data_IF_358669850795
#
_entry.id   IF_358669850795
#
_cell.length_a   1.000
_cell.length_b   1.000
_cell.length_c   1.000
_cell.angle_alpha   90.00
_cell.angle_beta   90.00
_cell.angle_gamma   90.00
#
_symmetry.space_group_name_H-M   'P 1'
#
loop_
_entity.id
_entity.type
_entity.pdbx_description
1 polymer ?
#
# COMPACT_ATOMS: atom_id res chain seq x y z
N UNK A 1 27.16 -18.34 18.13
CA UNK A 1 25.94 -17.83 18.01
C UNK A 1 25.35 -17.98 16.41
N UNK A 2 26.36 -17.89 15.40
CA UNK A 2 26.28 -18.02 14.21
C UNK A 2 26.26 -19.99 14.09
N UNK A 3 27.34 -20.56 14.44
CA UNK A 3 26.84 -21.79 14.30
C UNK A 3 25.90 -22.53 14.99
N UNK A 4 25.27 -21.54 15.98
CA UNK A 4 24.11 -22.34 16.30
C UNK A 4 22.93 -22.36 15.69
N UNK A 5 22.46 -21.26 14.90
CA UNK A 5 21.52 -20.93 14.27
C UNK A 5 21.37 -22.02 13.30
N UNK A 6 23.07 -22.33 12.20
CA UNK A 6 23.52 -23.37 11.02
C UNK A 6 22.67 -24.66 11.72
N UNK A 7 22.93 -25.20 12.87
CA UNK A 7 22.26 -26.38 13.80
C UNK A 7 20.68 -26.35 13.70
N UNK A 8 19.97 -25.34 13.91
CA UNK A 8 18.46 -25.59 14.01
C UNK A 8 18.32 -25.75 13.09
N UNK A 9 18.47 -24.23 11.89
CA UNK A 9 18.21 -24.19 10.93
C UNK A 9 18.33 -25.85 9.73
N UNK A 10 19.53 -26.22 9.54
CA UNK A 10 19.63 -27.98 9.43
C UNK A 10 18.64 -28.66 9.52
N UNK A 11 18.44 -28.80 11.43
CA UNK A 11 17.51 -29.54 12.02
C UNK A 11 15.74 -29.20 11.06
N UNK A 12 15.75 -28.03 11.04
CA UNK A 12 14.36 -28.06 10.14
C UNK A 12 13.89 -28.57 9.13
N UNK A 13 15.04 -28.13 7.99
CA UNK A 13 15.28 -28.62 6.60
C UNK A 13 15.47 -30.06 6.82
N UNK A 14 15.77 -31.29 7.77
CA UNK A 14 15.29 -32.28 7.89
C UNK A 14 14.41 -32.85 7.77
N UNK A 15 13.44 -32.37 8.07
CA UNK A 15 11.40 -32.76 8.10
C UNK A 15 10.95 -31.82 7.26
N UNK A 16 11.60 -30.95 6.30
CA UNK A 16 10.99 -29.56 5.48
C UNK A 16 9.85 -30.29 4.41
N UNK A 17 9.73 -31.41 3.95
CA UNK A 17 8.51 -31.90 3.47
C UNK A 17 7.09 -31.89 4.75
N UNK A 18 7.45 -32.28 5.55
CA UNK A 18 6.35 -31.76 6.62
C UNK A 18 6.15 -31.00 7.31
N UNK A 19 7.29 -29.67 7.23
CA UNK A 19 6.98 -28.19 7.65
C UNK A 19 6.50 -27.85 6.81
N UNK A 20 6.67 -27.93 4.79
CA UNK A 20 5.75 -27.74 4.43
C UNK A 20 6.70 -26.50 3.54
N UNK A 21 8.16 -26.24 4.09
CA UNK A 21 9.20 -25.33 3.28
C UNK A 21 10.16 -25.82 3.86
N UNK A 22 11.41 -25.11 3.59
CA UNK A 22 12.87 -25.04 4.04
C UNK A 22 13.61 -23.55 4.03
N UNK A 23 14.66 -23.77 4.80
CA UNK A 23 14.95 -22.10 5.01
C UNK A 23 16.47 -22.26 4.30
N UNK A 24 16.76 -21.53 3.79
CA UNK A 24 18.41 -20.78 3.09
C UNK A 24 18.51 -20.32 3.79
N UNK A 25 20.08 -20.11 4.15
CA UNK A 25 20.40 -19.17 5.17
C UNK A 25 21.73 -18.51 4.96
N UNK A 26 22.25 -17.28 5.20
CA UNK A 26 23.60 -16.82 5.17
C UNK A 26 23.51 -15.73 6.10
N UNK A 27 24.90 -15.54 6.65
CA UNK A 27 25.02 -14.82 7.70
C UNK A 27 25.99 -13.73 7.66
N UNK A 28 26.33 -12.50 8.10
CA UNK A 28 27.05 -11.19 8.38
C UNK A 28 27.45 -11.36 9.53
N UNK A 29 28.26 -10.43 10.11
CA UNK A 29 29.32 -10.52 11.45
C UNK A 29 29.31 -9.22 11.74
N UNK A 30 28.61 -8.14 10.54
CA UNK A 30 29.29 -6.78 10.47
C UNK A 30 28.00 -6.17 10.14
N UNK A 31 28.00 -4.46 10.37
CA UNK A 31 26.99 -3.62 9.47
C UNK A 31 26.98 -3.71 8.25
N UNK A 32 28.10 -3.79 7.89
CA UNK A 32 28.70 -3.50 6.25
C UNK A 32 28.38 -4.56 5.50
N UNK A 33 29.05 -5.74 6.30
CA UNK A 33 28.69 -6.72 5.74
C UNK A 33 27.08 -7.39 5.19
N UNK A 34 26.25 -6.82 6.44
CA UNK A 34 24.68 -6.44 6.21
C UNK A 34 24.00 -6.04 5.11
N UNK A 35 24.32 -4.80 4.66
CA UNK A 35 24.34 -3.72 4.40
C UNK A 35 24.72 -4.60 2.58
N UNK A 36 26.05 -4.91 2.28
CA UNK A 36 26.29 -5.23 1.26
C UNK A 36 25.14 -6.75 0.22
N UNK A 37 25.35 -7.56 1.62
CA UNK A 37 24.18 -8.99 1.52
C UNK A 37 22.65 -8.31 0.97
N UNK A 38 22.20 -7.33 2.08
CA UNK A 38 20.89 -7.07 1.68
C UNK A 38 20.77 -6.09 -0.23
N UNK A 39 21.84 -5.70 -0.38
CA UNK A 39 21.73 -4.72 -1.31
C UNK A 39 21.92 -6.14 -2.49
N UNK A 40 23.28 -6.94 -2.29
CA UNK A 40 22.72 -7.87 -3.59
C UNK A 40 22.19 -9.23 -3.73
N UNK A 41 21.35 -9.46 -2.66
CA UNK A 41 20.20 -10.50 -2.00
C UNK A 41 19.38 -10.00 -1.98
N UNK A 42 17.90 -11.05 -1.87
CA UNK A 42 16.79 -10.78 -1.64
C UNK A 42 16.34 -11.82 -0.45
N UNK A 43 15.64 -11.50 0.88
CA UNK A 43 15.72 -12.50 1.50
C UNK A 43 13.98 -11.96 2.10
N UNK A 44 13.38 -13.32 2.36
CA UNK A 44 11.99 -13.14 3.11
C UNK A 44 11.98 -12.49 4.63
N UNK A 45 13.22 -13.20 5.23
CA UNK A 45 13.16 -12.60 6.80
C UNK A 45 14.79 -12.45 6.78
N UNK A 46 15.15 -11.59 8.31
CA UNK A 46 16.17 -11.24 8.50
C UNK A 46 16.03 -11.37 10.03
N UNK A 47 17.21 -12.00 10.93
CA UNK A 47 17.37 -11.96 12.26
C UNK A 47 18.30 -11.28 12.55
N UNK A 48 18.01 -10.27 13.20
CA UNK A 48 18.91 -8.86 13.70
C UNK A 48 19.48 -9.35 15.62
N UNK A 49 20.55 -9.14 15.35
CA UNK A 49 21.42 -9.46 17.00
C UNK A 49 21.56 -7.45 17.22
N UNK A 50 20.66 -7.16 18.31
CA UNK A 50 21.21 -5.49 18.41
C UNK A 50 22.41 -5.20 18.94
N UNK A 51 23.54 -6.35 19.44
CA UNK A 51 25.12 -6.58 19.59
C UNK A 51 25.56 -6.48 18.00
N UNK A 52 25.45 -6.11 16.95
CA UNK A 52 26.04 -7.03 16.14
C UNK A 52 27.06 -5.41 15.87
N UNK A 53 28.01 -5.85 15.85
CA UNK A 53 29.02 -4.63 16.27
C UNK A 53 29.51 -4.24 14.66
N UNK A 54 30.63 -2.48 15.00
CA UNK A 54 31.66 -2.09 13.57
C UNK A 54 33.16 -3.28 13.78
N UNK A 55 33.41 -3.23 12.73
CA UNK A 55 34.97 -3.87 12.24
C UNK A 55 35.53 -2.81 13.43
N UNK A 56 36.02 -3.30 14.24
CA UNK A 56 37.20 -2.63 15.50
C UNK A 56 36.93 -1.76 16.92
N UNK A 57 36.25 -1.88 16.41
CA UNK A 57 35.44 -1.41 18.18
C UNK A 57 35.40 -2.35 19.63
N UNK A 58 35.27 -1.48 20.11
CA UNK A 58 36.29 -2.20 22.20
C UNK A 58 34.44 -3.48 22.13
N UNK A 59 34.53 -3.49 23.42
CA UNK A 59 32.89 -3.74 23.96
C UNK A 59 32.21 -3.31 24.84
N UNK A 60 32.02 -2.18 24.33
CA UNK A 60 30.82 -1.21 25.13
C UNK A 60 29.39 -2.31 24.83
N UNK A 61 28.16 -1.69 25.53
CA UNK A 61 26.90 -1.78 25.03
C UNK A 61 26.43 -1.20 23.86
N UNK A 62 26.37 -1.79 22.35
CA UNK A 62 26.02 -1.20 21.85
C UNK A 62 24.43 -1.70 21.16
N UNK A 63 23.77 -0.92 20.16
CA UNK A 63 22.08 -0.91 20.14
C UNK A 63 22.44 -1.09 18.29
N UNK A 64 23.04 -1.08 17.50
CA UNK A 64 23.72 -1.19 16.25
C UNK A 64 23.16 -1.75 15.15
N UNK A 65 22.39 -2.96 15.84
CA UNK A 65 21.62 -3.93 15.14
C UNK A 65 20.17 -3.04 14.62
N UNK A 66 19.50 -1.50 15.69
CA UNK A 66 18.64 -1.01 15.21
C UNK A 66 18.67 0.03 13.60
N UNK A 67 20.25 0.37 13.25
CA UNK A 67 20.43 0.81 12.34
C UNK A 67 20.53 -0.54 11.10
N UNK A 68 20.45 -1.18 10.69
CA UNK A 68 20.19 -2.59 9.81
C UNK A 68 19.00 -2.72 9.74
N UNK A 69 17.88 -2.73 10.90
CA UNK A 69 16.07 -2.58 11.08
C UNK A 69 15.55 -1.26 10.53
N UNK A 70 16.25 0.25 10.72
CA UNK A 70 15.71 1.04 9.90
C UNK A 70 16.15 0.98 8.45
N UNK A 71 17.13 0.30 8.56
CA UNK A 71 17.26 0.38 6.61
C UNK A 71 16.05 -0.47 6.16
N UNK A 72 16.30 -1.88 6.47
CA UNK A 72 15.43 -2.95 6.29
C UNK A 72 14.04 -2.30 6.12
N UNK A 73 13.37 -1.57 7.46
CA UNK A 73 11.88 -1.15 7.23
C UNK A 73 11.62 -0.02 6.19
N UNK A 74 12.73 1.01 5.79
CA UNK A 74 12.94 1.85 4.95
C UNK A 74 12.96 1.73 3.44
N UNK A 75 12.99 0.26 2.75
CA UNK A 75 14.14 -0.13 1.38
C UNK A 75 13.63 -1.46 0.87
N UNK A 76 13.04 -2.22 1.98
CA UNK A 76 12.76 -3.65 1.67
C UNK A 76 11.36 -4.25 2.29
N UNK A 77 10.82 -4.79 1.68
CA UNK A 77 9.33 -5.52 1.93
C UNK A 77 9.52 -7.07 2.87
N UNK A 78 10.84 -6.95 3.95
CA UNK A 78 10.69 -8.04 4.59
C UNK A 78 10.67 -8.20 5.91
N UNK A 79 10.06 -9.30 6.49
CA UNK A 79 10.06 -9.51 8.01
C UNK A 79 11.29 -9.68 8.91
N UNK A 80 11.30 -8.70 9.71
CA UNK A 80 12.51 -9.00 10.54
C UNK A 80 12.77 -9.52 12.12
N UNK A 81 12.86 -10.47 12.63
CA UNK A 81 13.20 -10.85 14.08
C UNK A 81 14.61 -9.91 14.40
N UNK A 82 14.44 -9.28 15.94
CA UNK A 82 15.46 -8.46 16.57
C UNK A 82 15.50 -9.60 17.93
N UNK A 83 16.44 -10.34 17.75
CA UNK A 83 16.58 -11.23 18.87
C UNK A 83 17.68 -11.05 19.40
N UNK A 84 17.79 -10.73 20.85
CA UNK A 84 18.36 -10.14 21.52
C UNK A 84 18.28 -10.23 22.79
N UNK A 85 19.45 -10.42 23.83
CA UNK A 85 19.25 -10.26 25.54
C UNK A 85 18.91 -8.73 26.14
N UNK A 86 18.83 -7.96 25.11
CA UNK A 86 18.56 -6.38 25.49
C UNK A 86 17.78 -5.94 25.07
N UNK A 87 16.15 -6.41 25.32
CA UNK A 87 14.95 -5.87 24.45
C UNK A 87 14.91 -4.67 24.97
N UNK A 88 15.30 -3.53 26.42
CA UNK A 88 14.77 -2.40 26.30
C UNK A 88 15.48 -1.75 25.52
N UNK A 89 17.05 -2.15 24.57
CA UNK A 89 17.70 -1.57 23.34
C UNK A 89 17.05 -1.38 22.37
N UNK A 90 15.87 -2.04 22.14
CA UNK A 90 15.42 -2.20 20.81
C UNK A 90 14.25 -1.28 20.74
N UNK A 91 14.35 -0.20 19.86
CA UNK A 91 13.72 0.94 19.19
C UNK A 91 12.19 0.78 18.85
N UNK A 92 11.49 1.29 18.72
CA UNK A 92 9.48 1.02 18.99
C UNK A 92 9.67 0.81 16.63
N UNK A 93 9.63 -0.54 16.94
CA UNK A 93 8.96 -0.53 15.40
C UNK A 93 7.84 -1.63 15.27
N UNK A 94 6.75 -1.35 16.32
CA UNK A 94 5.35 -1.77 16.21
C UNK A 94 4.60 -1.82 15.21
N UNK A 95 4.61 -0.39 13.89
CA UNK A 95 4.51 -0.29 12.58
C UNK A 95 4.92 -0.75 11.66
N UNK A 96 5.59 -1.94 12.04
CA UNK A 96 6.52 -2.38 10.90
C UNK A 96 6.73 -3.80 10.61
N UNK A 97 6.60 -5.08 10.06
CA UNK A 97 6.70 -6.13 9.93
C UNK A 97 7.96 -6.93 10.60
N UNK A 98 8.01 -6.51 11.93
CA UNK A 98 8.72 -6.77 13.00
C UNK A 98 8.80 -7.76 14.62
N UNK A 99 9.78 -8.27 15.11
CA UNK A 99 9.29 -8.65 16.24
C UNK A 99 10.42 -8.63 16.85
N UNK A 100 10.55 -8.71 17.96
CA UNK A 100 11.46 -8.55 19.43
C UNK A 100 11.28 -9.62 19.90
N UNK A 101 12.12 -10.58 20.31
CA UNK A 101 12.20 -11.78 20.86
C UNK A 101 13.69 -12.02 21.44
N UNK A 102 13.39 -11.85 23.16
CA UNK A 102 14.70 -12.59 24.02
C UNK A 102 15.47 -13.62 23.64
N UNK A 103 16.28 -13.63 23.81
CA UNK A 103 17.53 -14.67 23.83
C UNK A 103 17.30 -15.59 24.80
N UNK A 104 16.55 -15.59 26.27
CA UNK A 104 16.48 -16.47 26.99
C UNK A 104 15.24 -17.16 26.85
N UNK A 105 13.93 -16.80 25.84
CA UNK A 105 12.92 -18.14 25.14
C UNK A 105 13.38 -18.76 23.57
N UNK A 106 14.71 -18.77 23.84
CA UNK A 106 15.37 -19.66 22.70
C UNK A 106 15.29 -19.71 21.52
N UNK A 107 16.08 -20.04 20.49
CA UNK A 107 15.88 -19.83 18.73
C UNK A 107 14.49 -20.66 18.31
N UNK A 108 14.09 -21.46 19.19
CA UNK A 108 12.98 -22.14 18.26
C UNK A 108 11.65 -21.10 18.47
N UNK A 109 11.76 -19.87 19.02
CA UNK A 109 10.48 -19.01 19.28
C UNK A 109 10.71 -18.27 17.38
N UNK A 110 11.99 -18.41 17.25
CA UNK A 110 12.06 -17.51 16.16
C UNK A 110 11.43 -18.34 14.71
N UNK A 111 11.61 -19.80 14.18
CA UNK A 111 11.78 -20.72 14.02
C UNK A 111 9.96 -20.86 13.83
N UNK A 112 8.64 -20.48 15.12
CA UNK A 112 7.66 -20.36 15.30
C UNK A 112 7.09 -19.34 14.24
N UNK A 113 7.80 -17.53 14.48
CA UNK A 113 7.43 -16.88 13.79
C UNK A 113 7.17 -16.65 12.66
N UNK A 114 9.06 -17.65 12.10
CA UNK A 114 8.75 -18.07 10.67
C UNK A 114 7.41 -18.66 9.99
N UNK A 115 7.83 -19.76 10.60
CA UNK A 115 5.98 -21.10 10.25
C UNK A 115 4.97 -20.20 9.95
N UNK A 116 4.74 -19.14 11.44
CA UNK A 116 3.34 -18.55 11.47
C UNK A 116 2.85 -17.54 10.81
N UNK A 117 4.40 -16.97 9.40
CA UNK A 117 4.33 -15.59 8.90
C UNK A 117 4.27 -16.51 7.46
N UNK A 118 4.40 -17.50 7.11
CA UNK A 118 4.97 -17.96 6.03
C UNK A 118 4.27 -17.78 4.56
N UNK A 119 2.71 -17.67 4.51
CA UNK A 119 2.10 -16.87 3.71
C UNK A 119 2.32 -15.82 3.39
N UNK A 120 2.57 -15.06 4.37
CA UNK A 120 2.85 -13.15 4.05
C UNK A 120 5.04 -13.49 3.08
N UNK A 121 5.62 -14.09 3.73
CA UNK A 121 6.74 -14.40 2.61
C UNK A 121 6.81 -15.18 1.40
N UNK A 122 5.61 -16.01 1.22
CA UNK A 122 5.37 -16.71 0.49
C UNK A 122 4.55 -15.59 -0.78
N UNK A 123 3.87 -14.88 0.01
CA UNK A 123 2.88 -13.41 -0.83
C UNK A 123 3.86 -12.55 -1.26
N UNK A 124 4.92 -12.09 -0.64
CA UNK A 124 5.43 -11.18 -1.18
C UNK A 124 6.55 -11.78 -1.73
N UNK A 125 6.79 -13.02 -1.87
CA UNK A 125 7.80 -13.41 -3.06
C UNK A 125 7.08 -13.46 -4.38
N UNK A 126 6.18 -14.11 -4.41
CA UNK A 126 5.35 -14.08 -5.62
C UNK A 126 4.68 -12.59 -6.17
N UNK A 127 4.15 -11.46 -5.38
CA UNK A 127 4.34 -10.02 -5.87
C UNK A 127 5.84 -10.08 -6.63
N UNK A 128 6.55 -10.25 -5.99
CA UNK A 128 7.93 -9.69 -6.67
C UNK A 128 8.27 -10.39 -7.70
N UNK A 129 7.96 -11.94 -8.09
CA UNK A 129 8.31 -12.58 -9.04
C UNK A 129 7.16 -11.69 -10.49
N UNK A 130 6.19 -11.44 -9.91
CA UNK A 130 5.09 -11.09 -10.80
C UNK A 130 5.44 -9.48 -11.31
N UNK A 131 5.83 -8.43 -10.55
CA UNK A 131 6.00 -7.14 -10.66
C UNK A 131 7.60 -7.17 -11.26
N UNK A 132 8.64 -8.32 -10.95
CA UNK A 132 9.84 -8.30 -12.11
C UNK A 132 9.47 -8.61 -13.82
N UNK A 133 8.78 -9.76 -13.42
CA UNK A 133 8.69 -10.33 -14.94
C UNK A 133 7.72 -9.35 -15.32
N UNK A 134 6.68 -8.60 -15.27
CA UNK A 134 6.32 -7.61 -15.83
C UNK A 134 6.72 -6.39 -16.22
N UNK A 135 8.17 -5.98 -15.53
CA UNK A 135 8.77 -4.96 -15.22
C UNK A 135 9.59 -5.01 -16.57
N UNK A 136 10.39 -6.02 -16.76
CA UNK A 136 11.44 -6.79 -17.70
C UNK A 136 10.83 -6.72 -19.01
N UNK A 137 9.27 -7.23 -18.88
CA UNK A 137 8.52 -7.22 -20.53
C UNK A 137 8.38 -6.13 -20.61
N UNK A 138 7.83 -4.95 -19.81
CA UNK A 138 7.41 -3.44 -20.22
C UNK A 138 8.24 -3.38 -20.89
N UNK A 139 9.78 -3.25 -20.04
CA UNK A 139 10.95 -2.48 -20.71
C UNK A 139 11.64 -2.96 -22.00
N UNK A 140 11.46 -3.92 -22.32
CA UNK A 140 12.03 -4.90 -23.73
C UNK A 140 11.28 -4.54 -24.54
N UNK A 141 9.90 -4.50 -24.38
CA UNK A 141 8.70 -4.31 -25.21
C UNK A 141 8.19 -2.88 -25.66
N UNK A 142 8.40 -2.06 -24.71
CA UNK A 142 7.72 -0.51 -24.76
C UNK A 142 8.81 0.47 -24.45
N UNK A 143 10.49 0.56 -23.57
CA UNK A 143 11.09 1.49 -23.21
C UNK A 143 12.58 1.24 -24.02
N UNK A 144 12.94 -0.23 -23.80
CA UNK A 144 14.14 -0.10 -24.73
C UNK A 144 14.00 0.12 -26.23
N UNK A 145 12.89 -0.09 -26.58
CA UNK A 145 13.20 0.17 -28.48
C UNK A 145 13.03 1.99 -28.34
N UNK A 146 12.72 2.61 -27.82
CA UNK A 146 12.07 3.65 -27.70
C UNK A 146 13.39 4.67 -26.55
N UNK A 147 14.26 4.07 -26.16
CA UNK A 147 15.36 4.51 -25.10
C UNK A 147 16.17 5.83 -25.86
N UNK A 148 16.44 5.89 -27.21
CA UNK A 148 17.01 7.17 -27.47
C UNK A 148 16.19 8.50 -27.28
N UNK A 149 14.57 8.03 -27.51
CA UNK A 149 13.95 9.21 -27.30
C UNK A 149 13.67 9.75 -25.80
N UNK A 150 13.65 9.08 -24.89
CA UNK A 150 13.73 9.30 -23.62
C UNK A 150 15.80 9.93 -23.32
N UNK A 151 16.16 9.52 -23.90
CA UNK A 151 17.58 10.33 -23.52
C UNK A 151 17.79 11.18 -24.13
N UNK A 152 18.03 11.67 -25.56
CA UNK A 152 18.51 12.63 -26.55
C UNK A 152 17.60 13.63 -26.19
N UNK A 153 16.36 14.02 -25.35
CA UNK A 153 16.12 15.24 -24.69
C UNK A 153 16.73 15.70 -23.53
N UNK A 154 16.80 14.74 -22.53
CA UNK A 154 17.67 14.64 -21.41
C UNK A 154 19.36 15.29 -21.82
N UNK A 155 20.06 14.26 -22.85
CA UNK A 155 21.35 15.44 -22.57
C UNK A 155 21.52 16.72 -22.74
N UNK A 156 20.43 17.35 -23.95
CA UNK A 156 20.92 18.42 -23.90
C UNK A 156 19.92 19.51 -23.30
N UNK A 157 18.86 18.65 -21.97
CA UNK A 157 18.39 20.06 -21.10
C UNK A 157 18.89 19.75 -19.79
N UNK A 158 19.90 18.33 -19.51
CA UNK A 158 20.64 18.04 -18.02
C UNK A 158 19.61 17.47 -17.19
N UNK A 159 18.29 16.62 -17.82
CA UNK A 159 17.43 16.65 -16.87
C UNK A 159 17.54 15.23 -16.52
N UNK A 160 16.95 14.90 -15.01
CA UNK A 160 16.97 13.55 -14.90
C UNK A 160 15.73 12.37 -15.35
N UNK A 161 15.84 11.93 -16.18
CA UNK A 161 14.26 10.96 -16.63
C UNK A 161 14.79 9.34 -15.83
N UNK A 162 15.01 9.10 -14.73
CA UNK A 162 14.56 8.15 -13.73
C UNK A 162 13.32 7.92 -13.51
N UNK A 163 12.81 9.15 -13.09
CA UNK A 163 11.32 9.26 -12.02
C UNK A 163 10.13 8.90 -14.00
N UNK A 164 10.59 9.89 -14.77
CA UNK A 164 9.28 9.62 -15.49
C UNK A 164 9.28 8.50 -16.26
N UNK A 165 10.62 7.62 -16.60
CA UNK A 165 10.64 6.31 -16.96
C UNK A 165 9.71 5.31 -15.90
N UNK A 166 10.39 5.37 -14.38
CA UNK A 166 9.97 4.84 -13.42
C UNK A 166 7.95 4.89 -13.36
N UNK A 167 7.67 6.47 -13.56
CA UNK A 167 6.56 6.08 -13.64
C UNK A 167 5.66 5.60 -14.41
N UNK A 168 6.32 5.65 -15.95
CA UNK A 168 5.99 5.01 -17.26
C UNK A 168 5.80 3.58 -17.02
N UNK A 169 6.80 3.01 -16.76
CA UNK A 169 7.01 1.32 -16.57
C UNK A 169 5.62 0.55 -15.56
N UNK A 170 5.83 1.40 -14.27
CA UNK A 170 4.45 1.00 -13.01
C UNK A 170 3.11 1.56 -13.47
N UNK A 171 2.82 2.31 -14.32
CA UNK A 171 1.44 2.43 -15.56
C UNK A 171 1.35 1.37 -15.94
N UNK A 172 2.39 0.25 -16.93
CA UNK A 172 2.34 -0.39 -17.91
C UNK A 172 2.24 -1.68 -16.85
N UNK A 173 2.73 -1.75 -15.95
CA UNK A 173 2.88 -3.18 -14.80
C UNK A 173 1.83 -2.80 -13.85
N UNK A 174 1.22 -1.59 -13.89
CA UNK A 174 -0.53 -1.80 -13.20
C UNK A 174 -1.84 -2.72 -14.06
N UNK A 175 -1.48 -1.40 -15.30
CA UNK A 175 -2.66 -1.83 -16.74
C UNK A 175 -2.72 -3.27 -16.72
N UNK A 176 -1.32 -4.04 -17.34
CA UNK A 176 -1.14 -5.67 -17.63
C UNK A 176 -1.43 -6.28 -16.62
N UNK A 177 -1.14 -6.26 -15.33
CA UNK A 177 -1.42 -7.09 -14.35
C UNK A 177 -2.69 -6.97 -13.34
N UNK A 178 -3.77 -5.84 -14.24
CA UNK A 178 -4.78 -5.81 -14.25
C UNK A 178 -5.96 -6.42 -15.67
N UNK A 179 -5.38 -6.48 -16.22
CA UNK A 179 -6.15 -6.65 -17.46
C UNK A 179 -5.38 -8.59 -17.76
N UNK A 180 -4.57 -9.03 -16.41
CA UNK A 180 -4.74 -10.53 -16.61
C UNK A 180 -5.61 -10.84 -15.52
N UNK A 181 -6.03 -10.34 -14.95
CA UNK A 181 -7.34 -10.60 -13.82
C UNK A 181 -9.07 -10.07 -13.96
N UNK A 182 -8.65 -9.92 -15.82
CA UNK A 182 -10.19 -9.52 -16.33
C UNK A 182 -10.64 -7.75 -16.15
N UNK A 183 -9.94 -7.52 -16.27
CA UNK A 183 -9.93 -5.93 -15.56
C UNK A 183 -11.16 -5.90 -14.33
N UNK A 184 -10.73 -7.11 -13.00
CA UNK A 184 -11.54 -6.85 -12.06
C UNK A 184 -10.49 -6.16 -10.54
N UNK A 185 -10.75 -5.98 -10.20
CA UNK A 185 -10.03 -5.25 -8.52
C UNK A 185 -10.52 -5.76 -7.18
N UNK A 186 -10.10 -6.21 -6.50
CA UNK A 186 -9.91 -6.22 -5.54
C UNK A 186 -10.11 -4.80 -4.43
N UNK A 187 -11.16 -5.44 -3.65
CA UNK A 187 -11.65 -4.51 -2.73
C UNK A 187 -10.72 -3.65 -2.10
N UNK A 188 -9.41 -4.54 -1.38
CA UNK A 188 -8.51 -3.56 -0.95
C UNK A 188 -7.60 -2.71 -1.97
N UNK A 189 -8.22 -2.85 -3.30
CA UNK A 189 -7.41 -1.59 -4.50
C UNK A 189 -8.13 -0.47 -4.38
N UNK A 190 -9.35 -0.17 -3.72
CA UNK A 190 -9.41 0.80 -3.64
C UNK A 190 -9.18 1.91 -3.05
N UNK A 191 -8.72 2.30 -2.10
CA UNK A 191 -8.15 3.02 -1.35
C UNK A 191 -6.86 3.20 -0.85
N UNK A 192 -6.01 4.36 -0.73
CA UNK A 192 -4.78 4.42 0.17
C UNK A 192 -5.00 4.75 1.31
N UNK A 193 -4.39 3.88 2.44
CA UNK A 193 -4.84 4.25 3.70
C UNK A 193 -3.35 3.76 4.81
N UNK A 194 -2.40 4.97 4.88
CA UNK A 194 -3.02 6.38 5.04
C UNK A 194 -3.08 7.03 3.57
N UNK A 195 -3.42 7.97 3.46
CA UNK A 195 -3.57 9.26 1.72
C UNK A 195 -2.36 9.06 1.42
N UNK A 196 -1.95 9.16 0.38
CA UNK A 196 -0.19 9.53 -0.44
C UNK A 196 0.06 10.83 -0.38
N UNK A 197 -1.07 11.66 -0.46
CA UNK A 197 -0.51 12.70 -0.99
C UNK A 197 -1.13 13.32 0.31
N UNK A 198 -0.36 14.88 0.74
CA UNK A 198 -0.86 15.66 1.70
C UNK A 198 -1.58 16.96 1.19
N UNK A 199 -1.74 16.96 0.23
CA UNK A 199 -2.72 18.08 -0.54
C UNK A 199 -4.36 17.01 -0.21
N UNK A 200 -5.12 17.71 -0.53
CA UNK A 200 -6.37 16.92 -0.84
C UNK A 200 -6.61 16.66 -2.22
N UNK A 201 -7.37 16.25 -2.82
CA UNK A 201 -7.95 15.56 -4.15
C UNK A 201 -8.72 15.00 -4.48
N UNK A 202 -9.43 15.00 -5.60
CA UNK A 202 -10.72 14.59 -5.85
C UNK A 202 -10.89 13.09 -5.60
N UNK A 203 -11.84 12.61 -4.67
CA UNK A 203 -12.05 10.74 -3.76
C UNK A 203 -11.65 10.62 -2.54
N UNK A 204 -10.57 11.90 -2.28
CA UNK A 204 -10.69 12.01 -0.64
C UNK A 204 -12.04 11.52 0.06
N UNK A 205 -11.65 11.04 0.92
CA UNK A 205 -12.30 10.81 1.82
C UNK A 205 -12.46 11.42 3.57
N UNK A 206 -13.02 12.10 4.24
CA UNK A 206 -12.65 13.15 5.06
C UNK A 206 -14.09 12.78 6.06
N UNK A 207 -14.35 12.84 7.61
CA UNK A 207 -14.93 12.70 8.70
C UNK A 207 -15.18 13.82 8.93
N UNK A 208 -16.75 14.82 8.70
CA UNK A 208 -17.21 15.85 9.41
C UNK A 208 -18.32 15.74 10.24
N UNK A 209 -18.05 15.73 11.70
CA UNK A 209 -19.30 15.92 12.52
C UNK A 209 -20.03 14.25 12.30
N UNK A 210 -18.83 13.44 12.53
CA UNK A 210 -19.26 11.84 12.34
C UNK A 210 -19.60 11.30 11.31
N UNK A 211 -20.02 12.11 10.22
CA UNK A 211 -20.30 11.88 8.99
C UNK A 211 -19.23 11.56 7.66
N UNK A 212 -19.34 10.58 6.86
CA UNK A 212 -18.46 10.23 6.08
C UNK A 212 -18.86 11.27 4.70
N UNK A 213 -17.79 11.88 3.99
CA UNK A 213 -17.89 12.33 2.83
C UNK A 213 -16.93 12.21 2.04
N UNK A 214 -17.06 12.39 0.59
CA UNK A 214 -16.05 12.32 -0.63
C UNK A 214 -16.23 13.63 -0.99
N UNK A 215 -14.90 13.88 -1.32
CA UNK A 215 -14.29 14.99 -2.29
C UNK A 215 -14.97 15.05 -3.74
N UNK A 216 -15.63 15.85 -4.26
CA UNK A 216 -16.23 15.54 -5.34
C UNK A 216 -15.51 17.09 -6.55
N UNK A 217 -15.26 17.73 -6.24
CA UNK A 217 -14.80 18.99 -6.91
C UNK A 217 -13.46 18.44 -7.91
N UNK A 218 -13.81 18.56 -8.87
CA UNK A 218 -12.30 18.68 -10.16
C UNK A 218 -10.88 18.41 -9.02
N UNK A 219 -10.11 17.77 -9.96
CA UNK A 219 -8.98 17.81 -9.64
C UNK A 219 -7.90 19.64 -9.93
N UNK A 220 -8.25 19.94 -10.99
CA UNK A 220 -7.93 21.52 -11.38
C UNK A 220 -7.89 22.27 -10.73
N UNK A 221 -9.16 22.20 -9.54
CA UNK A 221 -9.62 23.69 -8.75
C UNK A 221 -9.16 22.67 -7.34
N UNK A 222 -8.63 21.71 -7.05
CA UNK A 222 -8.26 21.21 -6.02
C UNK A 222 -6.46 21.76 -5.63
N UNK A 223 -6.07 21.84 -7.17
CA UNK A 223 -4.90 22.05 -7.67
C UNK A 223 -4.20 23.40 -7.56
N UNK A 224 -5.33 24.36 -7.87
CA UNK A 224 -5.51 25.47 -8.03
C UNK A 224 -6.52 26.79 -7.18
N UNK A 225 -6.45 26.51 -6.08
CA UNK A 225 -7.19 26.55 -4.72
C UNK A 225 -7.60 28.10 -4.92
N UNK A 226 -7.09 28.96 -5.21
CA UNK A 226 -7.09 30.49 -5.62
C UNK A 226 -8.04 30.84 -6.98
N UNK A 227 -8.99 29.77 -7.42
CA UNK A 227 -9.12 30.23 -8.77
C UNK A 227 -10.82 29.37 -8.55
N UNK A 228 -11.15 29.44 -7.31
CA UNK A 228 -12.62 28.35 -6.92
C UNK A 228 -13.36 29.14 -5.63
N UNK A 229 -14.20 29.79 -5.60
CA UNK A 229 -14.50 29.88 -4.39
C UNK A 229 -14.92 28.60 -3.25
N UNK A 230 -15.34 27.76 -3.61
CA UNK A 230 -15.27 26.44 -2.90
C UNK A 230 -15.26 25.04 -3.03
N UNK A 231 -15.33 24.30 -2.28
CA UNK A 231 -15.03 22.66 -2.36
C UNK A 231 -16.21 21.81 -2.24
N UNK A 232 -16.88 21.11 -3.38
CA UNK A 232 -17.81 20.69 -3.10
C UNK A 232 -17.56 18.82 -2.55
N UNK A 233 -18.49 18.57 -1.90
CA UNK A 233 -18.41 17.02 -1.04
C UNK A 233 -19.77 16.55 -1.39
N UNK A 234 -19.34 15.36 -1.38
CA UNK A 234 -21.06 14.23 -1.80
C UNK A 234 -21.06 13.28 -0.27
N UNK A 235 -21.75 13.27 0.29
CA UNK A 235 -22.54 12.67 1.53
C UNK A 235 -22.19 11.08 1.19
N UNK A 236 -21.15 10.45 2.29
CA UNK A 236 -21.35 8.79 2.15
C UNK A 236 -21.80 8.23 2.87
N UNK A 237 -23.31 7.51 2.14
CA UNK A 237 -24.36 7.02 3.14
C UNK A 237 -23.59 5.16 3.75
N UNK A 238 -23.62 4.80 4.98
CA UNK A 238 -23.09 3.88 5.16
C UNK A 238 -24.09 2.68 4.56
N UNK A 239 -23.49 1.41 3.69
CA UNK A 239 -24.34 0.14 3.11
C UNK A 239 -24.09 -1.05 4.23
N UNK A 240 -23.26 -1.10 5.03
CA UNK A 240 -22.87 -2.38 5.34
C UNK A 240 -23.69 -3.78 5.50
N UNK A 241 -24.86 -3.27 6.24
CA UNK A 241 -26.11 -3.96 6.77
C UNK A 241 -26.26 -5.28 5.31
N UNK A 242 -26.90 -3.81 4.31
CA UNK A 242 -27.23 -4.73 3.17
C UNK A 242 -26.25 -5.54 2.16
N UNK A 243 -24.77 -4.74 2.44
CA UNK A 243 -23.93 -5.53 1.37
C UNK A 243 -23.53 -6.84 2.34
N UNK A 244 -23.96 -7.13 3.82
CA UNK A 244 -23.78 -8.27 4.41
C UNK A 244 -24.82 -9.11 4.14
N UNK A 245 -25.91 -8.83 4.25
CA UNK A 245 -26.91 -9.24 3.54
C UNK A 245 -26.94 -10.50 2.45
N UNK A 246 -26.90 -9.44 1.54
CA UNK A 246 -26.54 -9.39 -0.15
C UNK A 246 -25.83 -10.50 -0.36
N UNK A 247 -26.20 -11.65 -1.09
CA UNK A 247 -25.46 -12.87 -1.62
C UNK A 247 -24.33 -12.44 -2.74
N UNK A 248 -23.57 -13.13 -2.61
CA UNK A 248 -22.05 -12.75 -3.55
C UNK A 248 -22.79 -12.35 -4.76
N UNK A 249 -23.13 -13.59 -5.57
CA UNK A 249 -24.00 -13.39 -6.82
C UNK A 249 -25.17 -12.16 -7.26
N UNK A 250 -25.45 -11.71 -6.24
CA UNK A 250 -26.11 -10.59 -6.15
C UNK A 250 -25.32 -9.06 -5.55
N UNK A 251 -24.34 -8.96 -5.33
CA UNK A 251 -23.79 -7.68 -5.13
C UNK A 251 -23.29 -6.99 -6.22
N UNK A 252 -23.46 -7.23 -7.38
CA UNK A 252 -22.82 -7.02 -8.63
C UNK A 252 -24.35 -5.72 -8.79
N UNK A 253 -25.08 -5.96 -8.38
CA UNK A 253 -25.95 -5.11 -8.48
C UNK A 253 -26.18 -3.80 -7.54
N UNK A 254 -25.53 -4.23 -6.44
CA UNK A 254 -25.35 -2.99 -5.61
C UNK A 254 -23.95 -1.72 -6.25
N UNK A 255 -22.59 -2.96 -6.52
CA UNK A 255 -21.40 -2.23 -7.05
C UNK A 255 -21.62 -1.66 -8.37
N UNK A 256 -22.84 -1.89 -9.05
CA UNK A 256 -23.41 -1.00 -9.99
C UNK A 256 -25.01 0.20 -9.82
N UNK A 257 -24.60 0.18 -8.87
CA UNK A 257 -25.11 1.49 -8.06
C UNK A 257 -26.61 1.50 -7.55
N UNK A 258 -27.33 -0.04 -7.92
CA UNK A 258 -28.34 -0.33 -7.63
C UNK A 258 -29.34 0.33 -9.16
N UNK A 259 -28.37 0.41 -9.89
CA UNK A 259 -29.21 1.55 -11.20
C UNK A 259 -29.65 2.57 -11.11
N UNK A 260 -29.52 3.36 -9.38
CA UNK A 260 -29.63 4.72 -9.51
C UNK A 260 -28.52 5.30 -9.90
N UNK A 261 -29.07 6.73 -10.58
CA UNK A 261 -27.99 7.27 -11.26
C UNK A 261 -27.70 8.26 -10.56
N UNK A 262 -28.25 8.84 -9.20
CA UNK A 262 -28.14 9.69 -8.08
C UNK A 262 -27.06 9.40 -7.50
N UNK A 263 -26.42 8.12 -7.19
CA UNK A 263 -25.94 7.68 -6.20
C UNK A 263 -24.33 6.91 -7.10
N UNK A 264 -23.29 6.53 -6.26
CA UNK A 264 -22.09 6.22 -6.49
C UNK A 264 -21.46 5.13 -4.99
N UNK A 265 -21.14 3.70 -6.01
CA UNK A 265 -20.64 2.68 -4.66
C UNK A 265 -19.61 2.78 -4.64
N UNK A 266 -18.85 2.60 -3.33
CA UNK A 266 -17.41 2.69 -3.01
C UNK A 266 -17.11 1.24 -2.03
N UNK A 267 -16.53 0.53 -2.28
CA UNK A 267 -16.03 -0.58 -1.72
C UNK A 267 -16.26 -1.00 -0.21
N UNK A 268 -16.35 -1.63 0.27
CA UNK A 268 -15.66 -1.73 1.95
C UNK A 268 -13.95 -1.69 1.73
N UNK A 269 -13.61 -1.11 3.27
CA UNK A 269 -12.32 -0.73 3.87
C UNK A 269 -12.39 -1.43 4.75
N UNK A 270 -10.49 -1.67 5.21
CA UNK A 270 -10.45 -2.38 5.81
C UNK A 270 -9.40 -1.81 6.60
N UNK A 271 -9.36 -1.13 8.20
CA UNK A 271 -8.40 -0.31 8.59
C UNK A 271 -6.74 -1.27 8.85
N UNK A 272 -6.04 -0.67 9.78
CA UNK A 272 -5.14 -1.61 10.10
C UNK A 272 -5.50 -2.11 11.14
N UNK A 273 -6.33 -2.30 11.95
CA UNK A 273 -6.85 -3.15 12.93
C UNK A 273 -7.39 -4.09 12.81
N UNK A 274 -8.17 -4.45 11.07
CA UNK A 274 -8.55 -5.06 10.55
C UNK A 274 -10.43 -5.31 10.42
N UNK A 275 -10.67 -4.04 10.82
CA UNK A 275 -11.93 -3.55 11.06
C UNK A 275 -12.40 -3.17 9.70
N UNK A 276 -13.74 -3.88 8.98
CA UNK A 276 -14.85 -2.97 7.74
C UNK A 276 -15.03 -2.00 8.46
N UNK A 277 -14.85 -0.84 7.23
CA UNK A 277 -15.16 0.41 7.63
C UNK A 277 -16.26 0.50 6.00
N UNK A 278 -17.44 1.10 6.00
CA UNK A 278 -17.91 1.23 4.35
C UNK A 278 -18.69 -0.21 4.29
N UNK A 279 -19.32 -0.99 3.43
CA UNK A 279 -19.42 -0.17 2.08
C UNK A 279 -20.17 1.40 2.03
N UNK A 280 -19.76 2.05 1.36
CA UNK A 280 -20.75 3.77 1.23
C UNK A 280 -21.25 3.41 -0.32
N UNK A 281 -22.37 4.44 -0.07
CA UNK A 281 -23.02 4.74 -1.31
C UNK A 281 -23.17 6.48 -1.01
N UNK A 282 -22.11 7.12 -1.87
CA UNK A 282 -22.39 8.37 -2.35
C UNK A 282 -23.24 8.88 -2.41
N UNK A 283 -24.04 9.49 -2.04
CA UNK A 283 -25.19 10.52 -2.62
C UNK A 283 -25.27 12.11 -3.43
N UNK A 284 -25.49 11.93 -4.60
CA UNK A 284 -24.91 13.32 -5.61
C UNK A 284 -26.01 14.16 -4.89
N UNK A 285 -27.22 13.69 -4.55
CA UNK A 285 -28.20 14.72 -4.38
C UNK A 285 -28.09 15.24 -2.80
N UNK A 286 -26.70 15.02 -2.26
CA UNK A 286 -26.38 15.63 -0.76
C UNK A 286 -25.20 16.34 -0.60
N UNK A 287 -25.21 17.16 -1.18
CA UNK A 287 -24.31 17.99 -1.34
C UNK A 287 -23.92 19.25 -0.44
N UNK A 288 -22.35 18.75 0.21
CA UNK A 288 -21.96 19.80 1.06
C UNK A 288 -20.99 20.57 0.48
N UNK A 289 -21.15 21.98 0.67
CA UNK A 289 -20.71 23.11 -0.15
C UNK A 289 -19.63 23.57 0.74
N UNK A 290 -18.00 23.99 1.09
CA UNK A 290 -17.00 24.71 1.73
C UNK A 290 -16.52 25.73 1.40
N UNK A 291 -16.45 26.71 1.85
CA UNK A 291 -15.52 28.02 0.94
C UNK A 291 -13.96 27.04 0.88
N UNK A 292 -13.44 27.83 0.06
CA UNK A 292 -12.05 27.20 0.14
C UNK A 292 -11.12 27.05 1.07
N UNK A 293 -11.18 28.88 1.89
CA UNK A 293 -9.94 28.91 2.55
C UNK A 293 -10.13 27.73 4.00
N UNK A 294 -11.39 27.45 4.38
CA UNK A 294 -11.73 26.76 5.35
C UNK A 294 -11.53 25.15 4.98
N UNK A 295 -12.13 24.55 3.64
CA UNK A 295 -11.90 23.38 3.30
C UNK A 295 -10.31 23.15 3.28
N UNK A 296 -9.28 23.88 2.83
CA UNK A 296 -8.07 23.53 2.44
C UNK A 296 -7.52 23.71 4.05
N UNK A 297 -8.40 24.04 4.79
CA UNK A 297 -7.49 24.04 6.52
C UNK A 297 -7.97 23.20 7.29
N UNK A 298 -9.19 22.47 7.18
CA UNK A 298 -10.04 21.76 7.76
C UNK A 298 -9.53 20.38 7.74
N UNK A 299 -10.16 19.66 5.76
CA UNK A 299 -9.73 18.75 5.62
C UNK A 299 -8.88 17.93 5.52
N UNK A 300 -7.28 17.90 5.12
CA UNK A 300 -6.64 17.53 5.46
C UNK A 300 -6.49 16.70 6.83
N UNK A 301 -6.60 17.56 7.61
CA UNK A 301 -6.47 16.72 9.08
C UNK A 301 -7.97 15.72 9.34
N UNK A 302 -8.77 15.64 9.03
CA UNK A 302 -10.21 14.81 8.81
C UNK A 302 -9.72 13.76 8.16
N UNK A 303 -9.32 13.94 6.88
CA UNK A 303 -8.91 12.93 5.69
C UNK A 303 -8.79 11.97 6.15
N UNK A 304 -9.19 10.88 5.79
CA UNK A 304 -8.43 9.10 6.60
C UNK A 304 -8.14 8.33 5.41
N UNK A 305 -8.46 8.51 4.30
CA UNK A 305 -8.41 7.42 2.86
C UNK A 305 -8.35 8.49 2.12
N UNK A 306 -8.09 7.80 0.80
CA UNK A 306 -8.01 8.25 -0.86
C UNK A 306 -8.43 7.41 -1.56
N UNK A 307 -9.45 7.52 -2.64
CA UNK A 307 -9.94 6.68 -3.39
C UNK A 307 -8.68 6.89 -4.47
N UNK A 308 -8.44 5.43 -5.11
CA UNK A 308 -7.47 4.92 -5.56
C UNK A 308 -7.70 5.36 -7.10
N UNK A 309 -6.77 5.68 -7.96
CA UNK A 309 -6.63 6.53 -8.66
C UNK A 309 -7.85 5.83 -10.15
N UNK A 310 -7.49 4.73 -9.91
CA UNK A 310 -8.72 3.78 -10.86
C UNK A 310 -10.09 3.68 -11.16
N UNK A 311 -10.40 4.30 -9.45
CA UNK A 311 -12.17 4.22 -8.72
C UNK A 311 -12.64 5.91 -9.20
N UNK A 312 -11.73 6.75 -8.89
CA UNK A 312 -11.71 8.17 -9.52
C UNK A 312 -12.52 8.47 -10.94
N UNK A 313 -12.07 8.17 -11.83
CA UNK A 313 -12.68 8.18 -13.27
C UNK A 313 -14.30 7.94 -13.01
N UNK A 314 -14.73 6.91 -12.44
CA UNK A 314 -16.34 6.46 -12.43
C UNK A 314 -16.88 7.03 -11.67
N UNK A 315 -16.02 7.94 -10.44
CA UNK A 315 -16.92 8.65 -9.44
C UNK A 315 -17.18 10.12 -10.23
N UNK A 316 -16.01 10.54 -10.97
CA UNK A 316 -16.50 11.79 -11.33
C UNK A 316 -17.23 11.83 -12.56
N UNK A 317 -17.39 10.91 -13.71
CA UNK A 317 -18.33 10.08 -14.26
C UNK A 317 -19.72 10.82 -14.03
N UNK A 318 -19.70 9.65 -13.23
CA UNK A 318 -21.62 9.30 -12.58
C UNK A 318 -22.21 11.21 -12.19
N UNK A 319 -20.69 11.36 -11.45
CA UNK A 319 -21.25 12.96 -10.79
C UNK A 319 -21.52 14.17 -11.78
N UNK A 320 -20.64 13.80 -12.90
CA UNK A 320 -21.04 14.73 -13.88
C UNK A 320 -22.55 14.27 -14.47
N UNK A 321 -22.61 13.03 -14.48
CA UNK A 321 -23.84 12.86 -15.38
C UNK A 321 -25.24 13.02 -14.83
N UNK A 322 -25.02 13.00 -13.20
CA UNK A 322 -26.13 13.32 -12.37
C UNK A 322 -26.64 14.91 -12.35
N UNK A 323 -25.45 15.97 -12.97
CA UNK A 323 -25.65 16.97 -12.85
C UNK A 323 -26.24 17.41 -14.04
N UNK A 324 -26.05 17.08 -15.00
CA UNK A 324 -25.72 17.34 -16.72
C UNK A 324 -27.66 16.48 -17.31
N UNK A 325 -28.38 16.12 -16.00
CA UNK A 325 -29.96 15.78 -16.55
C UNK A 325 -30.46 16.82 -16.56
N UNK A 326 -31.22 16.39 -18.09
CA UNK A 326 -32.17 17.42 -18.72
C UNK A 326 -33.40 16.66 -18.08
N UNK A 327 -34.40 17.42 -17.75
CA UNK A 327 -35.74 16.92 -17.56
C UNK A 327 -36.67 17.03 -18.42
N UNK A 328 -37.09 15.50 -18.90
CA UNK A 328 -38.23 15.65 -20.01
C UNK A 328 -39.22 16.26 -19.33
N UNK A 329 -40.25 17.30 -19.48
CA UNK A 329 -41.61 17.62 -19.04
C UNK A 329 -42.37 16.08 -19.13
N UNK A 330 -43.36 16.08 -17.98
CA UNK A 330 -43.85 15.24 -18.05
C UNK A 330 -45.50 15.44 -19.25
N UNK A 331 -45.84 13.82 -19.81
CA UNK A 331 -47.14 14.42 -20.34
C UNK A 331 -48.61 14.73 -19.53
N UNK A 332 -49.08 15.55 -19.75
CA UNK A 332 -50.14 16.45 -19.03
C UNK A 332 -51.46 15.90 -19.69
N UNK A 333 -52.58 15.05 -19.26
CA UNK A 333 -53.73 14.34 -19.96
C UNK A 333 -54.54 15.09 -19.77
#
# INVERSE_FOLDING_TARGET
MIDSWGRVFERHNHDKEKQGFGIDFVTATSIAASEALLEARRFDAVIVDLGLRGEGEAAELNSEGNKIVKFIVSSQPIGVVIYTGQIQEAEDFSKYFVKVIDKSNGQHKVLEWIEENKSVFLGIRETEIAFRGETARVFFSQIWQRWKFWTDGAKTSGEDISKPVARHILAHVHDALLSADEDMAHPEEAYFMPPLKDRLDTGDLVTIDGEKWIIVSPRCDLANPKKVDTILLARCVEHIKVWTETKDKDKNRIIQHEGSPKQHFLFPLRDNEGNAHGPWMVQFHNIKSLPTAEAMSVLPTLRFASLSPLFVPSLVERFGSYFSRIGTPGFSS
#
